data_IF_520883662846
#
_entry.id   IF_520883662846
#
_cell.length_a   1.000
_cell.length_b   1.000
_cell.length_c   1.000
_cell.angle_alpha   90.00
_cell.angle_beta   90.00
_cell.angle_gamma   90.00
#
_symmetry.space_group_name_H-M   'P 1'
#
loop_
_entity.id
_entity.type
_entity.pdbx_description
1 polymer ?
#
# COMPACT_ATOMS: atom_id res chain seq x y z
N UNK A 1 18.65 -16.24 -8.84
CA UNK A 1 17.84 -15.73 -9.53
C UNK A 1 16.90 -16.76 -10.68
N UNK A 2 16.23 -16.94 -10.49
CA UNK A 2 15.38 -17.71 -11.85
C UNK A 2 14.21 -16.78 -12.48
N UNK A 3 13.79 -17.06 -13.67
CA UNK A 3 12.63 -16.73 -14.22
C UNK A 3 11.31 -16.58 -13.38
N UNK A 4 10.90 -17.38 -12.81
CA UNK A 4 10.22 -17.02 -11.81
C UNK A 4 9.59 -16.09 -11.08
N UNK A 5 11.41 -15.90 -10.27
CA UNK A 5 11.12 -15.10 -8.97
C UNK A 5 11.43 -13.34 -9.85
N UNK A 6 11.92 -13.76 -11.32
CA UNK A 6 11.65 -12.18 -12.06
C UNK A 6 10.27 -11.40 -12.85
N UNK A 7 9.48 -12.64 -12.78
CA UNK A 7 7.99 -12.44 -13.30
C UNK A 7 7.24 -12.03 -11.76
N UNK A 8 7.56 -12.76 -10.32
CA UNK A 8 7.01 -12.48 -9.22
C UNK A 8 7.44 -10.80 -8.97
N UNK A 9 8.68 -10.88 -9.33
CA UNK A 9 9.33 -9.09 -8.75
C UNK A 9 8.17 -8.12 -9.58
N UNK A 10 8.20 -8.14 -10.92
CA UNK A 10 7.08 -7.60 -11.52
C UNK A 10 5.91 -7.25 -10.96
N UNK A 11 5.32 -8.78 -10.72
CA UNK A 11 4.00 -8.68 -10.21
C UNK A 11 3.93 -8.15 -8.96
N UNK A 12 4.66 -8.22 -7.95
CA UNK A 12 4.11 -7.33 -6.56
C UNK A 12 4.70 -6.17 -6.70
N UNK A 13 5.25 -5.74 -7.91
CA UNK A 13 6.04 -4.20 -8.05
C UNK A 13 4.59 -3.58 -8.37
N UNK A 14 4.32 -4.40 -9.84
CA UNK A 14 2.63 -3.89 -9.77
C UNK A 14 1.60 -4.01 -9.40
N UNK A 15 1.25 -4.85 -8.11
CA UNK A 15 0.63 -4.63 -6.78
C UNK A 15 0.80 -3.41 -6.19
N UNK A 16 1.97 -3.06 -5.79
CA UNK A 16 2.51 -1.29 -5.09
C UNK A 16 1.83 -0.18 -5.64
N UNK A 17 2.03 -0.37 -7.22
CA UNK A 17 1.90 0.92 -7.84
C UNK A 17 0.45 0.63 -8.29
N UNK A 18 -0.48 -0.29 -7.92
CA UNK A 18 -2.10 -0.17 -7.85
C UNK A 18 -2.49 0.00 -6.95
N UNK A 19 -2.33 -0.03 -5.86
CA UNK A 19 -2.29 0.23 -4.46
C UNK A 19 -2.21 2.10 -4.14
N UNK A 20 -0.56 2.77 -4.53
CA UNK A 20 -0.38 4.06 -4.65
C UNK A 20 -1.32 4.37 -6.04
N UNK A 21 -1.94 4.37 -6.73
CA UNK A 21 -2.98 4.94 -7.82
C UNK A 21 -4.40 4.58 -7.31
N UNK A 22 -4.12 3.67 -6.42
CA UNK A 22 -5.71 3.80 -5.49
C UNK A 22 -6.02 4.82 -4.58
N UNK A 23 -4.95 4.98 -3.59
CA UNK A 23 -4.92 5.94 -2.77
C UNK A 23 -4.67 7.39 -3.67
N UNK A 24 -3.78 7.89 -4.62
CA UNK A 24 -3.95 8.75 -4.88
C UNK A 24 -5.55 9.34 -5.99
N UNK A 25 -6.19 8.41 -6.37
CA UNK A 25 -7.17 8.65 -7.28
C UNK A 25 -8.77 8.19 -6.50
N UNK A 26 -8.27 8.09 -4.91
CA UNK A 26 -9.68 7.83 -4.06
C UNK A 26 -10.42 6.87 -4.70
N UNK A 27 -9.43 5.65 -4.97
CA UNK A 27 -10.35 4.33 -5.69
C UNK A 27 -10.12 3.07 -4.83
N UNK A 28 -10.43 2.63 -3.75
CA UNK A 28 -10.82 1.96 -2.54
C UNK A 28 -10.83 0.40 -3.30
N UNK A 29 -11.60 0.12 -4.46
CA UNK A 29 -11.13 -1.31 -5.09
C UNK A 29 -10.16 -1.39 -5.42
N UNK A 30 -9.40 -0.46 -6.26
CA UNK A 30 -8.06 -0.59 -6.52
C UNK A 30 -6.88 -1.26 -4.61
N UNK A 31 -7.31 -0.04 -3.78
CA UNK A 31 -6.88 -0.09 -2.88
C UNK A 31 -6.81 -1.59 -2.24
N UNK A 32 -8.09 -2.08 -2.37
CA UNK A 32 -8.57 -3.73 -1.63
C UNK A 32 -7.82 -4.65 -2.84
N UNK A 33 -7.55 -4.53 -3.66
CA UNK A 33 -7.10 -4.90 -4.71
C UNK A 33 -6.10 -5.75 -4.66
N UNK A 34 -5.19 -4.99 -3.75
CA UNK A 34 -3.27 -4.90 -3.97
C UNK A 34 -3.49 -6.19 -2.17
N UNK A 35 -4.39 -6.60 -0.96
CA UNK A 35 -4.33 -7.24 -0.55
C UNK A 35 -5.15 -8.49 -0.81
N UNK A 36 -4.49 -9.82 0.14
CA UNK A 36 -5.56 -10.81 0.11
C UNK A 36 -7.10 -10.42 1.24
N UNK A 37 -7.86 -10.84 0.84
CA UNK A 37 -9.15 -10.33 1.99
C UNK A 37 -8.77 -10.61 3.50
N UNK A 38 -8.10 -11.58 3.78
CA UNK A 38 -7.74 -11.92 5.35
C UNK A 38 -6.31 -11.05 5.82
N UNK A 39 -6.11 -10.27 4.91
CA UNK A 39 -4.59 -9.31 5.22
C UNK A 39 -4.94 -8.60 6.73
N UNK A 40 -3.91 -8.85 7.10
CA UNK A 40 -3.61 -7.87 8.86
C UNK A 40 -3.09 -6.75 8.60
N UNK A 41 -3.32 -6.10 8.93
CA UNK A 41 -2.64 -4.48 8.09
C UNK A 41 -2.21 -3.69 9.79
N UNK A 42 -1.06 -3.20 9.46
CA UNK A 42 -0.19 -2.96 10.73
C UNK A 42 0.30 -1.79 10.53
N UNK A 43 -0.07 -0.50 10.93
CA UNK A 43 0.36 1.24 10.95
C UNK A 43 0.77 1.19 12.54
N UNK A 44 1.34 2.42 12.80
CA UNK A 44 1.13 3.14 14.37
C UNK A 44 -0.04 3.53 14.63
N UNK A 45 -0.20 3.28 15.79
CA UNK A 45 -1.68 3.57 16.37
C UNK A 45 -2.49 4.73 15.54
N UNK A 46 -2.29 5.76 16.02
CA UNK A 46 -2.58 6.74 15.15
C UNK A 46 -3.05 6.66 13.81
N UNK A 47 -2.97 5.27 13.01
CA UNK A 47 -3.64 5.23 11.90
C UNK A 47 -4.67 3.80 12.08
N UNK A 48 -4.42 2.66 12.08
CA UNK A 48 -4.55 1.84 11.53
C UNK A 48 -3.91 0.15 12.42
N UNK A 49 -4.47 -0.54 13.11
CA UNK A 49 -4.17 -1.96 13.29
C UNK A 49 -5.32 -3.10 13.52
N UNK A 50 -5.45 -3.61 12.66
CA UNK A 50 -6.28 -4.96 12.27
C UNK A 50 -6.48 -5.02 11.03
N UNK A 51 -7.85 -5.74 10.66
CA UNK A 51 -8.52 -5.79 8.99
C UNK A 51 -8.32 -5.06 8.41
N UNK A 52 -8.03 -5.47 6.90
CA UNK A 52 -7.96 -4.38 5.33
C UNK A 52 -9.83 -3.94 5.55
N UNK A 53 -10.79 -4.73 5.86
CA UNK A 53 -12.02 -4.08 6.07
C UNK A 53 -11.78 -2.68 6.64
N UNK A 54 -11.39 -2.48 7.99
CA UNK A 54 -11.63 -1.63 9.16
C UNK A 54 -10.38 -0.39 8.34
N UNK A 55 -9.27 -0.87 7.50
CA UNK A 55 -8.55 -0.23 6.72
C UNK A 55 -8.69 0.55 5.95
N UNK A 56 -9.75 -0.56 4.56
CA UNK A 56 -10.31 0.29 3.67
C UNK A 56 -11.33 1.51 4.07
N UNK A 57 -12.06 0.73 5.07
CA UNK A 57 -13.46 1.77 5.68
C UNK A 57 -12.21 3.02 5.95
N UNK A 58 -11.48 3.01 7.10
CA UNK A 58 -10.62 4.10 7.48
C UNK A 58 -10.18 5.13 6.06
N UNK A 59 -9.83 4.70 5.19
CA UNK A 59 -9.08 5.52 4.24
C UNK A 59 -10.10 6.19 3.08
N UNK A 60 -11.36 5.16 3.09
CA UNK A 60 -12.39 5.92 2.31
C UNK A 60 -13.17 6.77 2.80
N UNK A 61 -13.33 7.18 4.46
CA UNK A 61 -13.24 8.39 5.27
C UNK A 61 -12.72 9.41 5.20
N UNK A 62 -11.25 8.78 5.12
CA UNK A 62 -9.84 10.06 5.45
C UNK A 62 -9.71 11.01 3.77
N UNK A 63 -9.31 10.03 2.57
CA UNK A 63 -9.08 10.15 1.34
C UNK A 63 -9.47 11.46 0.98
N UNK A 64 -11.27 11.37 0.31
CA UNK A 64 -11.60 12.57 0.12
C UNK A 64 -11.23 13.76 0.59
N UNK A 65 -11.17 13.80 2.02
CA UNK A 65 -10.79 15.15 2.80
C UNK A 65 -9.07 15.83 2.16
N UNK A 66 -8.47 15.03 1.15
CA UNK A 66 -6.88 15.46 0.86
C UNK A 66 -7.75 16.56 -0.68
N UNK A 67 -6.86 17.33 -0.77
CA UNK A 67 -7.13 18.10 -2.22
C UNK A 67 -6.56 17.17 -3.45
N UNK A 68 -5.03 16.52 -3.19
CA UNK A 68 -4.63 16.10 -3.38
C UNK A 68 -3.24 15.35 -2.74
N UNK A 69 -2.74 13.56 -3.00
CA UNK A 69 -1.63 13.09 -2.95
C UNK A 69 -1.52 12.50 -3.86
N UNK A 70 0.07 12.13 -3.75
CA UNK A 70 0.63 12.11 -4.72
C UNK A 70 2.08 10.84 -3.81
N UNK A 71 1.73 9.14 -3.91
CA UNK A 71 2.54 8.40 -3.51
C UNK A 71 3.97 7.57 -4.54
N UNK A 72 5.49 7.77 -3.73
CA UNK A 72 6.00 7.60 -4.61
C UNK A 72 6.80 6.70 -4.22
N UNK A 73 6.69 5.96 -4.84
CA UNK A 73 7.49 4.50 -4.50
C UNK A 73 9.28 4.65 -4.80
N UNK A 74 10.08 4.78 -3.78
CA UNK A 74 11.15 4.80 -3.83
C UNK A 74 11.89 3.38 -4.05
N UNK A 75 13.36 2.95 -3.06
CA UNK A 75 14.25 1.62 -3.42
C UNK A 75 12.92 0.51 -3.09
N UNK A 76 12.86 -0.68 -3.59
CA UNK A 76 12.03 -1.78 -3.00
C UNK A 76 13.30 -2.89 -2.68
N UNK A 77 13.27 -3.34 -2.15
CA UNK A 77 14.24 -4.98 -1.80
C UNK A 77 12.94 -6.00 -1.47
N UNK A 78 13.26 -7.09 -2.74
CA UNK A 78 12.27 -7.96 -2.36
C UNK A 78 13.05 -9.39 -2.22
N UNK A 79 12.67 -10.25 -1.26
CA UNK A 79 13.19 -11.44 -0.53
C UNK A 79 12.73 -12.63 -0.48
N UNK A 80 12.86 -13.24 -1.40
CA UNK A 80 11.93 -14.91 -1.32
C UNK A 80 12.28 -15.81 -0.25
N UNK A 81 11.03 -16.08 0.00
CA UNK A 81 11.12 -17.38 1.44
C UNK A 81 10.36 -18.51 0.63
N UNK A 82 10.64 -19.32 0.02
CA UNK A 82 9.85 -20.26 -1.59
C UNK A 82 9.21 -19.60 -2.10
N UNK A 83 8.35 -20.56 -2.78
CA UNK A 83 7.85 -20.40 -4.18
C UNK A 83 6.99 -19.21 -4.12
N UNK A 84 6.40 -19.22 -2.99
CA UNK A 84 4.46 -18.60 -2.99
C UNK A 84 5.08 -17.81 -1.27
N UNK A 85 6.04 -16.94 -1.17
CA UNK A 85 6.22 -15.78 -0.38
C UNK A 85 7.44 -14.94 -0.31
N UNK A 86 7.18 -13.50 -0.41
CA UNK A 86 8.12 -13.20 -0.21
C UNK A 86 7.87 -11.66 0.76
N UNK A 87 8.68 -11.29 1.38
CA UNK A 87 9.32 -9.86 2.21
C UNK A 87 9.44 -8.85 1.58
N UNK A 88 9.00 -7.17 1.15
CA UNK A 88 9.29 -6.32 0.51
C UNK A 88 9.53 -5.01 1.45
N UNK A 89 10.42 -4.58 1.58
CA UNK A 89 10.76 -3.45 2.04
C UNK A 89 10.90 -2.44 1.43
N UNK A 90 9.81 -1.60 1.10
CA UNK A 90 9.75 -0.03 0.05
C UNK A 90 9.85 0.85 0.50
N UNK A 91 10.19 1.81 0.05
CA UNK A 91 10.49 3.65 0.70
C UNK A 91 9.34 3.90 0.13
N UNK A 92 8.95 4.70 0.64
CA UNK A 92 7.76 6.12 0.28
C UNK A 92 8.18 7.20 1.29
N UNK A 93 7.90 8.37 -0.22
CA UNK A 93 7.96 9.28 -0.30
C UNK A 93 5.89 9.80 -0.64
N UNK A 94 5.70 10.32 0.99
CA UNK A 94 3.88 11.04 0.21
C UNK A 94 3.64 12.24 0.53
N UNK A 95 3.53 12.89 -0.83
CA UNK A 95 2.79 14.24 -0.75
C UNK A 95 1.99 14.56 -0.72
N UNK A 96 1.27 15.49 0.09
CA UNK A 96 -0.39 15.58 0.46
C UNK A 96 -0.43 17.19 0.67
N UNK A 97 -1.60 17.34 0.33
CA UNK A 97 -2.19 18.88 0.13
C UNK A 97 -3.63 18.29 0.99
N UNK A 98 -4.02 19.03 2.42
CA UNK A 98 -5.01 19.07 3.19
C UNK A 98 -6.27 20.04 2.20
N UNK A 99 -7.62 19.54 2.14
CA UNK A 99 -8.36 20.09 2.26
C UNK A 99 -8.81 21.57 2.84
N UNK A 100 -10.13 22.23 3.11
CA UNK A 100 -11.09 22.86 4.30
C UNK A 100 -11.22 22.12 5.63
N UNK A 101 -11.61 20.33 4.85
CA UNK A 101 -12.04 19.47 5.70
C UNK A 101 -11.34 18.25 6.82
N UNK A 102 -10.20 19.37 6.27
CA UNK A 102 -8.97 18.23 6.60
C UNK A 102 -8.11 18.73 7.43
N UNK A 103 -7.42 18.09 8.82
CA UNK A 103 -7.06 18.83 9.55
C UNK A 103 -5.83 19.56 9.83
N UNK A 104 -5.13 19.31 8.09
CA UNK A 104 -4.21 19.94 7.75
C UNK A 104 -4.74 21.48 6.94
N UNK A 105 -5.81 21.44 6.70
CA UNK A 105 -6.68 22.84 6.21
C UNK A 105 -5.90 23.68 5.07
N UNK A 106 -5.83 22.98 4.01
CA UNK A 106 -4.53 23.55 2.92
C UNK A 106 -3.33 23.47 3.04
N UNK A 107 -2.86 23.17 4.17
CA UNK A 107 -1.27 23.12 3.98
C UNK A 107 -1.20 21.44 3.09
N UNK A 108 0.49 21.96 3.24
CA UNK A 108 1.10 20.70 2.44
C UNK A 108 1.98 20.42 3.64
N UNK A 109 2.02 19.07 3.35
CA UNK A 109 2.55 17.88 4.04
C UNK A 109 3.46 16.75 2.88
N UNK A 110 4.67 16.96 3.78
CA UNK A 110 5.12 15.31 2.90
C UNK A 110 5.95 14.32 4.30
N UNK A 111 5.08 13.54 3.63
CA UNK A 111 5.55 12.28 4.25
C UNK A 111 6.41 11.16 4.12
N UNK A 112 7.83 10.56 4.77
CA UNK A 112 8.45 9.34 4.92
C UNK A 112 8.16 8.17 5.53
N UNK A 113 8.43 7.00 4.93
CA UNK A 113 8.03 5.95 5.45
C UNK A 113 8.41 4.67 4.67
N UNK A 114 8.45 3.54 5.40
CA UNK A 114 9.15 2.40 4.96
C UNK A 114 8.09 1.54 4.92
N UNK A 115 7.41 0.12 4.38
CA UNK A 115 6.46 -0.54 3.95
C UNK A 115 7.81 -1.68 4.27
N UNK A 116 7.34 -2.60 5.25
CA UNK A 116 7.60 -3.86 5.60
C UNK A 116 6.31 -5.24 5.36
N UNK A 117 6.35 -5.60 4.17
CA UNK A 117 5.20 -6.21 3.74
C UNK A 117 5.86 -7.52 3.41
N UNK A 118 4.37 -8.65 3.73
CA UNK A 118 4.56 -9.88 3.39
C UNK A 118 3.63 -10.04 2.30
N UNK A 119 4.36 -10.37 1.18
CA UNK A 119 3.77 -10.92 0.00
C UNK A 119 3.15 -12.43 0.06
N UNK A 120 2.05 -12.90 -0.06
CA UNK A 120 1.85 -14.29 -0.27
C UNK A 120 1.34 -14.47 -2.46
N UNK A 121 1.46 -15.22 -2.71
CA UNK A 121 1.17 -16.27 -3.88
C UNK A 121 -0.23 -16.58 -3.55
N UNK A 122 -1.32 -16.78 -3.90
CA UNK A 122 -2.15 -17.68 -4.06
C UNK A 122 -3.20 -17.84 -4.78
N UNK A 123 -3.76 -18.92 -5.15
CA UNK A 123 -4.02 -19.12 -6.24
C UNK A 123 -3.58 -18.27 -8.01
N UNK A 124 -2.12 -18.44 -7.86
CA UNK A 124 -1.56 -18.01 -9.04
C UNK A 124 -1.00 -16.30 -8.98
N UNK A 125 -1.97 -15.75 -7.95
CA UNK A 125 -1.77 -14.00 -7.53
C UNK A 125 -0.85 -13.37 -6.31
N UNK A 126 0.15 -12.80 -6.65
CA UNK A 126 0.48 -12.23 -5.58
C UNK A 126 -0.23 -11.22 -4.84
N UNK A 127 -0.37 -10.90 -3.69
CA UNK A 127 -0.57 -9.97 -2.75
C UNK A 127 -0.55 -9.91 -1.88
N UNK A 128 -0.62 -8.46 -0.67
CA UNK A 128 -0.40 -8.16 0.07
C UNK A 128 -0.79 -8.99 1.14
N UNK A 129 -0.34 -9.67 2.34
CA UNK A 129 -0.45 -10.14 3.16
C UNK A 129 -0.76 -10.08 4.66
N UNK A 130 0.16 -9.11 5.22
CA UNK A 130 0.57 -7.83 6.10
C UNK A 130 1.22 -6.97 5.68
#
# INVERSE_FOLDING_TARGET
MTLEELKARAEIHDVLLRYCRGLDRVDMSLVRGAFHMDAYIQFPESLHKGSLDGFVKFLADEMPRFVRTMHFLGNSLIEFDGPDIAYVETYLQADHQGSELHHWKGEYVKLWARYFDRFERRDGVWLIAK
#
